data_IF_768474616322
#
_entry.id   IF_768474616322
#
_cell.length_a   1.000
_cell.length_b   1.000
_cell.length_c   1.000
_cell.angle_alpha   90.00
_cell.angle_beta   90.00
_cell.angle_gamma   90.00
#
_symmetry.space_group_name_H-M   'P 1'
#
loop_
_entity.id
_entity.type
_entity.pdbx_description
1 polymer ?
#
# COMPACT_ATOMS: atom_id res chain seq x y z
N UNK A 1 -9.84 13.03 -25.89
CA UNK A 1 -10.12 11.71 -26.51
C UNK A 1 -10.50 10.45 -25.43
N UNK A 2 -11.40 10.33 -25.90
CA UNK A 2 -12.25 9.57 -24.19
C UNK A 2 -11.20 8.00 -24.62
N UNK A 3 -11.06 7.21 -23.79
CA UNK A 3 -10.52 5.89 -23.55
C UNK A 3 -10.57 5.30 -22.25
N UNK A 4 -11.49 4.34 -22.26
CA UNK A 4 -11.81 3.35 -21.25
C UNK A 4 -11.95 3.47 -20.10
N UNK A 5 -12.67 3.78 -19.44
CA UNK A 5 -13.57 3.21 -18.18
C UNK A 5 -13.73 2.00 -18.45
N UNK A 6 -13.07 1.03 -18.44
CA UNK A 6 -13.60 -0.44 -18.69
C UNK A 6 -14.00 -1.14 -17.16
N UNK A 7 -15.35 -0.61 -16.66
CA UNK A 7 -15.81 -0.82 -15.78
C UNK A 7 -17.61 -0.93 -16.03
N UNK A 8 -18.23 -1.91 -16.58
CA UNK A 8 -20.01 -2.11 -16.37
C UNK A 8 -20.30 -1.95 -14.74
N UNK A 9 -21.12 -0.96 -14.52
CA UNK A 9 -21.45 -1.51 -13.45
C UNK A 9 -22.34 -2.65 -14.01
N UNK A 10 -22.73 -3.77 -12.40
CA UNK A 10 -23.16 -4.86 -12.49
C UNK A 10 -24.26 -4.72 -12.74
N UNK A 11 -25.48 -5.37 -13.49
CA UNK A 11 -26.37 -4.77 -13.73
C UNK A 11 -27.61 -5.22 -12.95
N UNK A 12 -28.73 -4.49 -12.22
CA UNK A 12 -28.88 -4.86 -10.91
C UNK A 12 -29.78 -6.20 -11.12
N UNK A 13 -30.03 -6.81 -12.23
CA UNK A 13 -30.48 -8.41 -12.47
C UNK A 13 -29.30 -9.53 -11.96
N UNK A 14 -28.42 -9.14 -12.04
CA UNK A 14 -27.23 -9.68 -11.77
C UNK A 14 -26.41 -9.13 -10.49
N UNK A 15 -26.88 -8.34 -9.62
CA UNK A 15 -26.90 -8.44 -8.40
C UNK A 15 -27.41 -8.96 -7.67
N UNK A 16 -28.89 -9.30 -7.69
CA UNK A 16 -29.34 -10.12 -7.18
C UNK A 16 -29.19 -11.74 -6.98
N UNK A 17 -28.42 -11.94 -7.80
CA UNK A 17 -28.06 -13.06 -7.64
C UNK A 17 -26.50 -13.89 -7.29
N UNK A 18 -25.94 -12.39 -6.85
CA UNK A 18 -24.66 -12.71 -6.46
C UNK A 18 -24.92 -12.52 -4.95
N UNK A 19 -24.72 -13.06 -3.66
CA UNK A 19 -24.84 -12.91 -2.61
C UNK A 19 -23.22 -12.10 -1.85
N UNK A 20 -23.24 -10.31 -1.92
CA UNK A 20 -21.10 -10.14 -1.97
C UNK A 20 -21.22 -10.36 -0.34
N UNK A 21 -20.70 -11.53 0.36
CA UNK A 21 -20.32 -10.88 1.57
C UNK A 21 -19.19 -9.97 1.48
N UNK A 22 -19.30 -8.67 2.52
CA UNK A 22 -18.58 -7.44 2.18
C UNK A 22 -17.50 -7.73 3.96
N UNK A 23 -16.44 -8.29 3.36
CA UNK A 23 -15.28 -8.76 4.76
C UNK A 23 -14.76 -7.07 5.08
N UNK A 24 -15.18 -6.49 6.59
CA UNK A 24 -14.41 -5.88 6.97
C UNK A 24 -13.02 -5.95 6.99
N UNK A 25 -12.14 -4.33 6.90
CA UNK A 25 -10.84 -4.32 7.00
C UNK A 25 -10.37 -5.01 8.56
N UNK A 26 -9.20 -5.22 8.72
CA UNK A 26 -8.54 -5.40 9.92
C UNK A 26 -8.91 -4.43 10.70
N UNK A 27 -8.76 -4.41 12.18
CA UNK A 27 -9.07 -3.97 13.25
C UNK A 27 -7.86 -2.92 13.55
N UNK A 28 -6.69 -3.07 13.56
CA UNK A 28 -5.66 -2.68 13.94
C UNK A 28 -4.37 -3.28 13.31
N UNK A 29 -3.35 -1.88 13.52
CA UNK A 29 -2.34 -2.41 12.23
C UNK A 29 -1.64 -3.53 12.32
N UNK A 30 -1.10 -4.05 13.82
CA UNK A 30 -0.54 -5.71 14.13
C UNK A 30 -1.38 -6.36 13.34
N UNK A 31 -3.00 -6.69 13.56
CA UNK A 31 -3.52 -7.48 12.87
C UNK A 31 -3.26 -8.06 10.94
N UNK A 32 -3.32 -5.97 10.73
CA UNK A 32 -3.48 -6.14 9.29
C UNK A 32 -1.95 -6.26 8.83
N UNK A 33 -0.84 -5.97 9.58
CA UNK A 33 0.78 -6.88 9.18
C UNK A 33 0.62 -8.15 9.41
N UNK A 34 -0.08 -8.51 10.03
CA UNK A 34 0.38 -10.20 10.30
C UNK A 34 -0.02 -10.88 9.09
N UNK A 35 -1.49 -10.79 8.40
CA UNK A 35 -1.86 -10.98 7.32
C UNK A 35 -0.99 -10.89 6.44
N UNK A 36 -0.66 -9.38 6.16
CA UNK A 36 0.06 -9.19 5.02
C UNK A 36 1.65 -10.40 5.31
N UNK A 37 2.29 -10.05 6.32
CA UNK A 37 3.60 -11.01 6.27
C UNK A 37 2.92 -12.11 5.98
N UNK A 38 1.55 -13.24 6.60
CA UNK A 38 1.83 -14.14 6.06
C UNK A 38 1.51 -14.60 5.03
N UNK A 39 0.37 -14.02 4.05
CA UNK A 39 0.57 -13.90 2.35
C UNK A 39 1.79 -13.77 1.45
N UNK A 40 2.49 -12.71 2.03
CA UNK A 40 4.17 -12.36 1.37
C UNK A 40 4.97 -13.60 1.60
N UNK A 41 4.68 -14.07 2.81
CA UNK A 41 5.81 -15.07 3.01
C UNK A 41 5.46 -16.16 2.23
N UNK A 42 3.59 -16.59 2.10
CA UNK A 42 3.52 -17.67 1.11
C UNK A 42 3.42 -17.50 -0.09
N UNK A 43 3.33 -16.32 -0.53
CA UNK A 43 3.73 -16.10 -1.93
C UNK A 43 5.43 -16.23 -2.42
N UNK A 44 5.94 -15.48 -1.35
CA UNK A 44 7.40 -15.68 -1.46
C UNK A 44 8.17 -17.20 -1.54
N UNK A 45 7.53 -18.16 -0.66
CA UNK A 45 8.17 -19.50 -0.84
C UNK A 45 7.15 -19.79 -2.52
N UNK A 46 6.40 -20.22 -2.76
CA UNK A 46 5.39 -20.46 -3.97
C UNK A 46 6.41 -19.93 -5.36
N UNK A 47 7.06 -18.47 -5.31
CA UNK A 47 7.49 -17.97 -6.44
C UNK A 47 9.22 -18.06 -6.55
N UNK A 48 9.48 -19.17 -5.06
CA UNK A 48 10.92 -19.40 -5.35
C UNK A 48 11.80 -18.01 -4.95
N UNK A 49 11.72 -17.07 -4.51
CA UNK A 49 12.09 -15.95 -4.48
C UNK A 49 13.39 -15.86 -3.85
N UNK A 50 14.68 -15.55 -4.32
CA UNK A 50 15.72 -15.52 -3.23
C UNK A 50 16.06 -14.03 -2.30
N UNK A 51 14.65 -13.76 -1.87
CA UNK A 51 14.93 -13.13 -0.96
C UNK A 51 14.29 -13.46 0.20
N UNK A 52 15.06 -12.81 1.13
CA UNK A 52 15.19 -12.31 2.90
C UNK A 52 13.52 -12.43 3.29
N UNK A 53 12.88 -13.33 4.19
CA UNK A 53 11.40 -12.77 4.57
C UNK A 53 11.82 -10.96 4.83
N UNK A 54 10.82 -10.10 4.63
CA UNK A 54 10.58 -9.15 4.91
C UNK A 54 10.54 -8.36 5.97
N UNK A 55 11.72 -7.73 6.84
CA UNK A 55 11.64 -7.11 7.73
C UNK A 55 9.98 -6.68 8.58
N UNK A 56 9.72 -6.88 9.71
CA UNK A 56 8.34 -6.77 10.05
C UNK A 56 8.07 -4.81 10.30
N UNK A 57 8.82 -4.36 10.24
CA UNK A 57 8.90 -2.83 10.08
C UNK A 57 8.73 -2.24 8.89
N UNK A 58 9.28 -2.72 7.72
CA UNK A 58 8.93 -2.18 6.93
C UNK A 58 7.56 -2.87 6.36
N UNK A 59 6.69 -3.96 6.36
CA UNK A 59 5.13 -4.60 6.61
C UNK A 59 4.56 -3.11 7.12
N UNK A 60 4.53 -2.92 8.33
CA UNK A 60 4.28 -2.17 9.48
C UNK A 60 4.33 -0.31 8.91
N UNK A 61 5.21 -0.27 8.02
CA UNK A 61 5.27 1.09 7.63
C UNK A 61 4.37 1.06 6.61
N UNK A 62 4.13 -0.03 5.41
CA UNK A 62 3.07 0.09 4.29
C UNK A 62 1.80 0.19 4.72
N UNK A 63 1.32 -1.12 5.88
CA UNK A 63 0.21 -1.01 6.49
C UNK A 63 -0.22 0.11 7.16
N UNK A 64 0.72 0.74 7.80
CA UNK A 64 0.79 2.23 8.44
C UNK A 64 -0.17 3.28 7.46
N UNK A 65 0.60 3.56 6.09
CA UNK A 65 0.28 4.67 5.46
C UNK A 65 -0.68 4.13 4.59
N UNK A 66 -1.04 3.11 4.34
CA UNK A 66 -2.23 2.29 4.03
C UNK A 66 -3.59 2.65 4.53
N UNK A 67 -3.69 2.55 5.69
CA UNK A 67 -4.58 2.84 7.19
C UNK A 67 -4.91 3.95 7.39
N UNK A 68 -3.95 5.49 7.51
CA UNK A 68 -3.81 6.58 7.39
C UNK A 68 -4.22 7.16 6.83
N UNK A 69 -4.08 7.15 5.28
CA UNK A 69 -4.93 7.72 3.99
C UNK A 69 -6.18 7.04 3.87
N UNK A 70 -6.69 5.68 4.18
CA UNK A 70 -7.57 5.28 4.07
C UNK A 70 -8.67 5.65 5.22
N UNK A 71 -8.37 6.12 6.41
CA UNK A 71 -9.00 6.08 7.93
C UNK A 71 -9.03 8.07 7.53
N UNK A 72 -8.19 8.91 6.90
CA UNK A 72 -8.07 10.14 6.78
C UNK A 72 -8.00 11.07 8.36
N UNK A 73 -6.77 10.13 9.14
CA UNK A 73 -6.30 10.66 10.22
C UNK A 73 -5.05 9.78 10.60
N UNK A 74 -4.11 10.36 11.00
CA UNK A 74 -2.91 8.85 11.29
C UNK A 74 -3.30 8.01 12.62
N UNK A 75 -2.27 6.80 12.80
CA UNK A 75 -2.71 6.44 13.65
C UNK A 75 -2.55 6.43 14.84
N UNK A 76 -2.47 7.81 14.93
CA UNK A 76 -2.53 8.22 16.70
C UNK A 76 -3.46 9.13 17.13
N UNK A 77 -3.94 9.50 15.61
CA UNK A 77 -5.23 10.26 16.00
C UNK A 77 -5.44 11.56 15.55
N UNK A 78 -3.89 12.37 15.90
CA UNK A 78 -3.30 13.91 16.16
C UNK A 78 -3.61 14.39 14.50
N UNK A 79 -3.43 13.85 13.28
CA UNK A 79 -3.26 15.11 12.17
C UNK A 79 -4.17 14.16 11.22
N UNK A 80 -5.05 15.00 10.76
CA UNK A 80 -5.82 14.74 10.08
C UNK A 80 -4.95 14.22 8.37
N UNK A 81 -5.45 13.29 7.67
CA UNK A 81 -5.22 13.48 6.36
C UNK A 81 -5.91 13.25 5.23
N UNK A 82 -5.53 13.83 4.16
CA UNK A 82 -6.57 13.61 2.28
C UNK A 82 -6.30 12.16 2.41
N UNK A 83 -7.92 11.50 1.81
CA UNK A 83 -7.88 10.33 1.34
C UNK A 83 -8.04 10.13 0.27
N UNK A 84 -6.91 9.29 -0.55
CA UNK A 84 -6.93 9.08 -2.26
C UNK A 84 -8.02 8.79 -2.28
N UNK A 85 -8.38 8.31 -3.84
CA UNK A 85 -9.78 7.91 -4.33
C UNK A 85 -9.24 6.59 -4.76
N UNK A 86 -8.03 5.55 -4.32
CA UNK A 86 -7.85 4.40 -4.35
C UNK A 86 -8.23 3.53 -2.60
N UNK A 87 -8.63 2.30 -2.92
CA UNK A 87 -9.44 1.60 -2.01
C UNK A 87 -8.38 1.21 -0.77
N UNK A 88 -7.23 1.03 -0.84
CA UNK A 88 -6.01 1.05 0.41
C UNK A 88 -6.18 -0.09 0.54
N UNK A 89 -6.30 -1.23 0.51
CA UNK A 89 -6.86 -2.59 0.97
C UNK A 89 -5.86 -3.77 1.25
N UNK A 90 -5.57 -4.47 2.25
CA UNK A 90 -4.74 -5.06 2.38
C UNK A 90 -4.32 -5.98 1.37
N UNK A 91 -4.93 -6.21 -0.15
CA UNK A 91 -4.47 -6.25 -0.94
C UNK A 91 -3.48 -6.15 -1.29
N UNK A 92 -3.83 -4.89 -1.69
CA UNK A 92 -3.06 -3.77 -2.52
C UNK A 92 -1.78 -3.59 -1.80
N UNK A 93 -1.70 -3.80 0.04
CA UNK A 93 -0.56 -3.61 0.48
C UNK A 93 0.36 -5.02 0.23
N UNK A 94 -0.13 -6.23 -0.41
CA UNK A 94 0.34 -7.45 -0.03
C UNK A 94 0.95 -7.16 -1.61
N UNK A 95 0.70 -6.70 -2.47
CA UNK A 95 0.86 -6.68 -3.90
C UNK A 95 2.08 -5.24 -3.71
N UNK A 96 1.84 -4.48 -2.97
CA UNK A 96 3.50 -3.61 -3.04
C UNK A 96 4.58 -4.13 -2.36
N UNK A 97 4.63 -5.08 -0.80
CA UNK A 97 5.56 -6.05 -0.59
C UNK A 97 5.95 -7.07 -1.49
N UNK A 98 5.14 -7.90 -1.79
CA UNK A 98 5.68 -8.89 -3.36
C UNK A 98 6.43 -8.13 -4.63
N UNK A 99 5.89 -7.25 -4.35
CA UNK A 99 6.73 -6.03 -5.97
C UNK A 99 8.20 -5.52 -5.30
N UNK A 100 8.48 -5.38 -4.12
CA UNK A 100 9.39 -4.77 -3.52
C UNK A 100 10.17 -5.92 -3.06
N UNK A 101 9.67 -7.45 -2.75
CA UNK A 101 10.46 -8.65 -2.85
C UNK A 101 10.86 -9.00 -3.96
N UNK A 102 10.32 -8.67 -5.16
CA UNK A 102 10.61 -9.04 -6.27
C UNK A 102 12.18 -8.08 -6.98
N UNK A 103 11.80 -6.66 -6.36
CA UNK A 103 13.36 -5.90 -6.66
C UNK A 103 14.34 -6.04 -5.85
N UNK A 104 14.08 -6.31 -4.37
CA UNK A 104 14.88 -6.83 -3.70
C UNK A 104 16.23 -7.51 -3.98
N UNK A 105 15.29 -9.14 -4.72
CA UNK A 105 15.77 -10.50 -5.02
C UNK A 105 16.62 -10.39 -6.54
N UNK A 106 15.74 -9.30 -7.26
CA UNK A 106 16.42 -9.48 -8.96
C UNK A 106 17.40 -8.10 -8.87
N UNK A 107 17.34 -7.50 -8.13
CA UNK A 107 17.88 -6.15 -8.69
C UNK A 107 18.48 -4.97 -7.30
N UNK A 108 18.29 -5.74 -6.23
CA UNK A 108 18.79 -5.60 -4.79
C UNK A 108 19.81 -5.97 -4.12
N UNK A 109 20.18 -6.53 -2.68
CA UNK A 109 20.73 -7.39 -1.94
C UNK A 109 20.27 -8.39 -1.41
N UNK A 110 19.21 -8.76 -1.89
CA UNK A 110 18.05 -9.79 -1.37
C UNK A 110 17.31 -9.07 0.02
N UNK A 111 17.32 -7.84 0.56
CA UNK A 111 16.76 -7.58 1.79
C UNK A 111 15.70 -6.31 1.18
N UNK A 112 14.03 -6.39 1.50
CA UNK A 112 13.28 -5.40 1.33
C UNK A 112 13.80 -4.07 2.39
N UNK A 113 14.00 -2.89 1.27
CA UNK A 113 14.51 -1.83 1.84
C UNK A 113 13.11 -0.55 1.40
N UNK A 114 13.57 0.64 1.71
CA UNK A 114 12.39 1.68 1.81
C UNK A 114 12.52 2.25 0.07
N UNK A 115 13.66 1.94 -0.98
CA UNK A 115 13.58 2.02 -2.30
C UNK A 115 13.11 1.08 -3.04
N UNK A 116 12.92 -0.09 -2.64
CA UNK A 116 11.96 -1.20 -3.13
C UNK A 116 10.67 -0.97 -3.06
N UNK A 117 9.96 -0.51 -1.81
CA UNK A 117 8.45 -0.10 -1.61
C UNK A 117 8.24 0.94 -2.47
N UNK A 118 8.91 2.10 -2.75
CA UNK A 118 8.29 3.55 -2.79
C UNK A 118 7.67 3.87 -4.27
N UNK A 119 8.08 2.72 -5.31
CA UNK A 119 7.15 2.83 -6.49
C UNK A 119 6.19 2.41 -6.44
N UNK A 120 5.78 0.71 -5.83
CA UNK A 120 4.89 0.32 -5.16
C UNK A 120 3.83 1.18 -4.00
N UNK A 121 4.34 1.31 -3.69
CA UNK A 121 3.31 2.94 -3.02
C UNK A 121 2.81 3.83 -3.80
N UNK A 122 3.29 4.48 -4.04
CA UNK A 122 2.98 5.61 -5.39
C UNK A 122 2.28 4.68 -6.20
N UNK A 123 2.26 3.82 -6.66
CA UNK A 123 1.54 3.24 -7.33
C UNK A 123 0.12 2.52 -7.08
N UNK A 124 -0.02 2.21 -5.70
CA UNK A 124 -1.16 2.05 -4.72
C UNK A 124 -1.87 3.13 -4.72
N UNK A 125 -1.22 4.43 -4.06
CA UNK A 125 -1.70 5.76 -3.60
C UNK A 125 -2.31 7.01 -5.11
N UNK A 126 -1.33 6.65 -5.90
CA UNK A 126 -1.58 7.68 -6.38
C UNK A 126 -2.37 6.85 -8.09
N UNK A 127 -3.53 6.98 -8.47
CA UNK A 127 -4.88 6.21 -8.95
C UNK A 127 -4.64 6.93 -10.27
N UNK A 128 -5.72 8.43 -9.37
CA UNK A 128 -5.75 9.67 -9.96
C UNK A 128 -4.16 10.45 -10.24
N UNK A 129 -3.70 10.91 -11.15
CA UNK A 129 -2.47 11.30 -11.27
C UNK A 129 -2.00 13.01 -11.23
N UNK A 130 -3.15 13.36 -10.64
CA UNK A 130 -3.24 15.08 -10.52
C UNK A 130 -3.77 14.69 -9.11
N UNK A 131 -4.88 14.59 -8.58
CA UNK A 131 -6.10 14.52 -7.17
C UNK A 131 -4.97 13.60 -6.27
N UNK A 132 -4.58 12.59 -6.42
CA UNK A 132 -3.85 11.46 -5.84
C UNK A 132 -2.60 12.05 -5.59
N UNK A 133 -1.79 12.68 -6.75
CA UNK A 133 -0.58 13.02 -6.37
C UNK A 133 -0.52 14.11 -5.53
N UNK A 134 -1.14 15.21 -5.45
CA UNK A 134 -1.18 16.13 -4.34
C UNK A 134 -1.55 15.87 -2.86
N UNK A 135 -2.19 14.14 -2.97
CA UNK A 135 -2.63 14.48 -1.35
C UNK A 135 -1.76 13.30 -0.93
N UNK A 136 -1.00 12.91 -1.88
CA UNK A 136 0.47 11.28 -1.72
C UNK A 136 1.40 12.76 -1.35
N UNK A 137 1.89 13.48 -1.90
CA UNK A 137 2.71 14.73 -1.68
C UNK A 137 2.64 15.20 -0.62
N UNK A 138 1.55 15.84 0.25
CA UNK A 138 1.25 16.53 0.92
C UNK A 138 1.34 15.13 2.98
N UNK A 139 0.96 14.11 2.31
CA UNK A 139 0.65 12.89 3.32
C UNK A 139 2.55 12.74 3.68
N UNK A 140 3.54 12.99 2.45
CA UNK A 140 4.65 12.36 2.42
C UNK A 140 5.59 13.81 3.47
N UNK A 141 5.06 15.51 3.17
CA UNK A 141 5.61 16.17 3.37
C UNK A 141 5.19 16.58 5.39
N UNK A 142 3.47 15.94 5.29
CA UNK A 142 3.51 16.48 6.69
C UNK A 142 3.37 15.24 7.54
N UNK A 143 3.43 14.07 7.40
CA UNK A 143 3.33 13.38 8.46
C UNK A 143 4.60 12.39 8.04
N UNK A 144 5.37 11.55 6.87
CA UNK A 144 6.45 10.87 6.75
C UNK A 144 7.62 11.40 7.29
N UNK A 145 8.22 12.39 6.79
CA UNK A 145 9.16 13.57 6.90
C UNK A 145 9.35 13.98 8.07
N UNK A 146 8.23 13.74 9.32
CA UNK A 146 8.14 14.30 11.04
C UNK A 146 8.43 12.84 11.46
N UNK A 147 8.04 11.39 11.20
CA UNK A 147 8.11 10.36 11.22
C UNK A 147 9.71 9.80 11.83
N UNK A 148 10.05 9.71 13.18
CA UNK A 148 10.93 8.92 13.88
C UNK A 148 11.12 7.64 13.03
N UNK A 149 12.23 7.65 12.13
CA UNK A 149 12.93 6.33 11.59
C UNK A 149 12.11 6.12 10.23
N UNK A 150 11.40 6.86 9.51
CA UNK A 150 10.98 7.30 8.33
C UNK A 150 11.91 8.12 7.29
N UNK A 151 13.23 8.26 7.46
CA UNK A 151 13.43 9.30 6.78
C UNK A 151 14.26 8.92 5.27
N UNK A 152 14.74 7.23 5.31
CA UNK A 152 14.72 6.36 4.32
C UNK A 152 13.84 6.51 3.50
N UNK A 153 12.16 5.90 4.17
CA UNK A 153 11.32 6.11 3.01
C UNK A 153 10.57 7.80 2.29
N UNK A 154 10.73 8.55 3.36
CA UNK A 154 10.19 9.79 2.94
C UNK A 154 11.03 10.36 1.58
N UNK A 155 12.83 9.80 1.70
CA UNK A 155 13.45 10.37 0.56
C UNK A 155 13.13 9.48 -0.50
N UNK A 156 13.00 7.72 -0.46
CA UNK A 156 12.67 7.25 -1.34
C UNK A 156 11.35 7.30 -1.99
N UNK A 157 10.48 7.68 -1.67
CA UNK A 157 8.69 8.17 -1.98
C UNK A 157 9.07 9.87 -2.73
N UNK A 158 9.98 10.57 -1.77
CA UNK A 158 9.55 12.13 -2.34
C UNK A 158 10.22 11.81 -4.00
N UNK A 159 11.58 10.99 -4.67
CA UNK A 159 12.07 11.15 -5.46
C UNK A 159 11.49 9.74 -6.57
N UNK A 160 10.26 9.26 -6.07
CA UNK A 160 9.35 9.26 -6.91
C UNK A 160 8.15 10.12 -7.53
N UNK A 161 7.93 11.11 -6.58
CA UNK A 161 6.30 11.81 -6.76
C UNK A 161 6.39 13.43 -7.23
#
# INVERSE_FOLDING_TARGET
YNRDRGVNELSSALKRRFNTVILPVPSSVEEETKIVQQQVTSLGRALELPAEPPAIEELTRVVTIFRELRSGVTEDGRTKVKSPSGTLSPAEAISVVNSGMAIAAHFGDGQINAADLAAGLQGAVVKDPVQDRLIWQEYLETVVKHRQGWTDLYRACRDQA
#
